data_IF_741070625520
#
_entry.id   IF_741070625520
#
_cell.length_a   1.000
_cell.length_b   1.000
_cell.length_c   1.000
_cell.angle_alpha   90.00
_cell.angle_beta   90.00
_cell.angle_gamma   90.00
#
_symmetry.space_group_name_H-M   'P 1'
#
loop_
_entity.id
_entity.type
_entity.pdbx_description
1 polymer ?
#
# COMPACT_ATOMS: atom_id res chain seq x y z
N UNK A 1 15.22 -38.37 -70.60
CA UNK A 1 14.98 -37.42 -69.35
C UNK A 1 16.05 -37.85 -68.64
N UNK A 2 17.06 -37.19 -67.95
CA UNK A 2 18.31 -37.56 -67.58
C UNK A 2 18.44 -37.04 -65.85
N UNK A 3 18.27 -37.71 -65.24
CA UNK A 3 18.12 -37.40 -63.72
C UNK A 3 19.57 -36.96 -63.73
N UNK A 4 19.80 -35.00 -63.12
CA UNK A 4 20.73 -34.88 -62.51
C UNK A 4 21.14 -35.26 -61.20
N UNK A 5 21.52 -36.17 -60.93
CA UNK A 5 22.23 -36.57 -59.43
C UNK A 5 23.08 -35.25 -58.85
N UNK A 6 23.04 -34.23 -58.25
CA UNK A 6 23.41 -33.43 -57.56
C UNK A 6 23.43 -34.07 -56.12
N UNK A 7 24.49 -34.84 -56.10
CA UNK A 7 24.86 -35.42 -55.17
C UNK A 7 26.40 -34.08 -54.66
N UNK A 8 26.11 -33.69 -53.86
CA UNK A 8 27.44 -32.65 -53.34
C UNK A 8 28.08 -33.39 -53.08
N UNK A 9 29.51 -33.27 -53.17
CA UNK A 9 30.07 -34.29 -53.26
C UNK A 9 30.84 -33.17 -51.69
N UNK A 10 31.18 -34.42 -50.40
CA UNK A 10 32.00 -33.67 -49.58
C UNK A 10 33.27 -33.21 -49.13
N UNK A 11 33.90 -33.10 -51.12
CA UNK A 11 35.08 -32.84 -51.66
C UNK A 11 35.02 -31.39 -51.89
N UNK A 12 33.91 -31.43 -52.42
CA UNK A 12 33.59 -30.00 -53.10
C UNK A 12 33.24 -29.02 -51.78
N UNK A 13 32.57 -29.78 -50.44
CA UNK A 13 32.23 -28.49 -49.73
C UNK A 13 33.45 -27.96 -49.05
N UNK A 14 34.42 -29.41 -48.88
CA UNK A 14 35.82 -28.77 -48.64
C UNK A 14 36.37 -27.70 -49.22
N UNK A 15 36.93 -27.97 -49.85
CA UNK A 15 37.57 -27.27 -51.64
C UNK A 15 36.35 -25.62 -51.38
N UNK A 16 35.36 -25.08 -51.23
CA UNK A 16 34.92 -24.32 -51.41
C UNK A 16 34.82 -23.82 -49.82
N UNK A 17 35.27 -24.57 -49.00
CA UNK A 17 35.25 -23.93 -47.59
C UNK A 17 37.31 -23.08 -47.53
N UNK A 18 37.84 -24.12 -48.17
CA UNK A 18 39.21 -23.57 -48.52
C UNK A 18 39.30 -22.16 -48.89
N UNK A 19 38.71 -21.95 -50.11
CA UNK A 19 38.58 -21.14 -50.24
C UNK A 19 37.62 -19.87 -50.20
N UNK A 20 37.20 -20.03 -49.42
CA UNK A 20 36.55 -18.96 -48.08
C UNK A 20 37.48 -18.55 -46.73
N UNK A 21 38.37 -19.43 -46.59
CA UNK A 21 39.10 -19.37 -45.89
C UNK A 21 40.24 -18.59 -46.39
N UNK A 22 40.83 -18.42 -47.30
CA UNK A 22 41.72 -18.09 -48.14
C UNK A 22 41.38 -16.40 -48.25
N UNK A 23 40.03 -16.55 -48.86
CA UNK A 23 39.13 -15.35 -49.03
C UNK A 23 38.94 -14.38 -47.73
N UNK A 24 38.80 -15.05 -46.83
CA UNK A 24 38.87 -14.16 -45.32
C UNK A 24 40.51 -14.05 -45.14
N UNK A 25 41.20 -13.82 -45.05
CA UNK A 25 42.91 -14.11 -44.89
C UNK A 25 43.34 -13.18 -45.76
N UNK A 26 43.01 -12.89 -46.82
CA UNK A 26 43.09 -11.96 -47.88
C UNK A 26 42.44 -10.91 -47.65
N UNK A 27 41.12 -10.74 -46.80
CA UNK A 27 41.04 -9.32 -46.57
C UNK A 27 40.61 -9.05 -44.59
N UNK A 28 41.43 -10.00 -44.40
CA UNK A 28 41.60 -9.53 -42.87
C UNK A 28 41.86 -8.12 -42.25
N UNK A 29 42.59 -7.15 -43.05
CA UNK A 29 42.70 -5.87 -42.60
C UNK A 29 41.30 -5.11 -42.67
N UNK A 30 40.62 -5.28 -43.60
CA UNK A 30 39.25 -4.69 -43.42
C UNK A 30 38.26 -5.36 -42.65
N UNK A 31 38.61 -6.40 -41.90
CA UNK A 31 37.50 -6.84 -41.17
C UNK A 31 38.08 -6.56 -39.73
N UNK A 32 39.49 -6.77 -39.50
CA UNK A 32 39.98 -6.24 -38.39
C UNK A 32 39.51 -4.67 -38.57
N UNK A 33 39.74 -3.68 -39.29
CA UNK A 33 39.28 -2.62 -39.18
C UNK A 33 37.89 -1.92 -38.72
N UNK A 34 36.91 -2.72 -39.41
CA UNK A 34 35.90 -2.88 -39.03
C UNK A 34 35.75 -3.52 -37.33
N UNK A 35 35.78 -4.55 -37.07
CA UNK A 35 35.52 -5.11 -35.71
C UNK A 35 36.45 -3.84 -34.75
N UNK A 36 37.80 -3.32 -35.13
CA UNK A 36 37.98 -2.60 -34.12
C UNK A 36 37.16 -1.12 -33.88
N UNK A 37 36.15 -0.67 -35.04
CA UNK A 37 35.76 0.39 -35.26
C UNK A 37 34.28 0.28 -34.48
N UNK A 38 33.44 -1.15 -34.83
CA UNK A 38 32.36 -1.66 -33.58
C UNK A 38 32.85 -1.66 -32.43
N UNK A 39 34.07 -2.04 -31.71
CA UNK A 39 34.05 -2.31 -30.65
C UNK A 39 34.41 -0.92 -29.42
N UNK A 40 35.52 0.24 -30.42
CA UNK A 40 35.16 1.42 -30.04
C UNK A 40 33.90 1.98 -29.80
N UNK A 41 33.27 2.36 -30.94
CA UNK A 41 31.77 2.29 -31.08
C UNK A 41 31.09 1.54 -29.56
N UNK A 42 30.95 0.75 -29.35
CA UNK A 42 30.40 -0.04 -28.34
C UNK A 42 30.89 0.23 -26.92
N UNK A 43 32.63 0.59 -26.66
CA UNK A 43 33.00 0.96 -26.07
C UNK A 43 32.73 2.68 -25.66
N UNK A 44 32.64 3.85 -26.48
CA UNK A 44 32.14 4.96 -25.90
C UNK A 44 30.61 4.98 -25.40
N UNK A 45 29.98 3.95 -26.61
CA UNK A 45 28.50 3.65 -26.23
C UNK A 45 28.16 3.50 -24.45
N UNK A 46 29.02 1.95 -23.70
CA UNK A 46 28.93 1.61 -22.81
C UNK A 46 29.16 2.81 -21.47
N UNK A 47 29.99 3.78 -22.13
CA UNK A 47 31.09 4.92 -21.34
C UNK A 47 29.50 5.71 -20.84
N UNK A 48 28.97 5.74 -22.03
CA UNK A 48 27.88 6.98 -22.21
C UNK A 48 26.23 6.27 -21.61
N UNK A 49 26.29 5.42 -21.32
CA UNK A 49 25.02 5.09 -20.19
C UNK A 49 25.31 5.18 -18.86
N UNK A 50 23.74 6.23 -18.05
CA UNK A 50 24.07 6.05 -16.85
C UNK A 50 23.82 4.68 -16.46
N UNK A 51 24.46 4.33 -14.78
CA UNK A 51 23.98 2.68 -14.01
C UNK A 51 22.99 3.48 -13.76
N UNK A 52 22.17 2.32 -13.39
CA UNK A 52 20.82 2.16 -13.23
C UNK A 52 21.14 1.27 -11.71
N UNK A 53 20.22 1.50 -10.51
CA UNK A 53 20.56 0.71 -9.27
C UNK A 53 18.51 0.43 -9.68
N UNK A 54 18.56 -0.89 -9.40
CA UNK A 54 16.97 -1.72 -8.92
C UNK A 54 17.02 -2.03 -7.31
N UNK A 55 16.01 -1.41 -6.63
CA UNK A 55 15.58 -1.91 -5.25
C UNK A 55 14.76 -2.79 -5.76
N UNK A 56 14.59 -3.79 -4.60
CA UNK A 56 14.16 -4.79 -4.77
C UNK A 56 12.95 -5.18 -3.66
N UNK A 57 11.95 -5.11 -3.16
CA UNK A 57 11.47 -5.58 -1.67
C UNK A 57 10.37 -6.59 -1.74
N UNK A 58 10.51 -8.03 -1.12
CA UNK A 58 9.40 -8.83 -0.87
C UNK A 58 8.60 -8.54 0.08
N UNK A 59 7.02 -8.62 0.22
CA UNK A 59 6.24 -8.74 1.39
C UNK A 59 5.70 -9.73 1.24
N UNK A 60 4.50 -10.36 2.68
CA UNK A 60 3.47 -10.55 2.36
C UNK A 60 2.63 -9.79 3.19
N UNK A 61 1.02 -9.75 2.76
CA UNK A 61 -0.26 -9.21 3.17
C UNK A 61 -0.78 -10.80 4.20
N UNK A 62 -0.63 -11.06 5.29
CA UNK A 62 -1.32 -11.84 6.14
C UNK A 62 -2.82 -10.97 6.90
N UNK A 63 -3.69 -11.36 6.48
CA UNK A 63 -4.83 -11.30 6.97
C UNK A 63 -5.35 -12.94 7.36
N UNK A 64 -5.76 -12.66 9.10
CA UNK A 64 -6.36 -13.73 9.34
C UNK A 64 -7.27 -14.13 8.78
N UNK A 65 -7.30 -15.13 8.35
CA UNK A 65 -8.66 -15.74 7.89
C UNK A 65 -9.29 -16.56 8.80
N UNK A 66 -10.62 -15.81 8.98
CA UNK A 66 -11.47 -15.57 10.18
C UNK A 66 -12.63 -17.15 10.16
N UNK A 67 -11.66 -18.31 9.88
CA UNK A 67 -11.63 -19.65 10.35
C UNK A 67 -11.80 -20.21 11.56
N UNK A 68 -12.48 -20.18 12.87
CA UNK A 68 -12.37 -20.77 13.54
C UNK A 68 -13.24 -20.22 14.90
N UNK A 69 -12.82 -19.65 15.84
CA UNK A 69 -13.61 -18.48 17.05
C UNK A 69 -14.48 -17.68 16.34
N UNK A 70 -14.46 -17.14 15.49
CA UNK A 70 -15.11 -15.98 14.67
C UNK A 70 -16.86 -16.00 14.34
N UNK A 71 -16.83 -17.40 13.34
CA UNK A 71 -17.63 -17.91 13.79
C UNK A 71 -19.36 -17.69 14.58
N UNK A 72 -18.43 -17.79 15.98
CA UNK A 72 -19.82 -17.64 16.75
C UNK A 72 -19.85 -16.22 17.21
N UNK A 73 -18.59 -15.55 17.16
CA UNK A 73 -19.07 -14.06 17.42
C UNK A 73 -19.77 -13.21 15.58
N UNK A 74 -19.90 -14.14 14.70
CA UNK A 74 -20.30 -13.33 13.40
C UNK A 74 -21.56 -13.39 13.58
N UNK A 75 -22.03 -14.62 14.16
CA UNK A 75 -23.88 -14.67 14.98
C UNK A 75 -24.43 -13.85 15.77
N UNK A 76 -23.44 -12.95 16.76
CA UNK A 76 -23.91 -12.41 17.65
C UNK A 76 -23.85 -10.68 17.11
N UNK A 77 -22.82 -10.16 16.25
CA UNK A 77 -22.57 -9.49 15.31
C UNK A 77 -23.40 -8.50 14.50
N UNK A 78 -24.26 -10.43 13.93
CA UNK A 78 -25.32 -9.91 12.93
C UNK A 78 -26.68 -9.81 13.25
N UNK A 79 -26.66 -9.87 14.45
CA UNK A 79 -28.02 -9.24 14.85
C UNK A 79 -28.10 -8.24 15.66
N UNK A 80 -26.83 -7.18 15.59
CA UNK A 80 -26.87 -5.88 15.71
C UNK A 80 -26.68 -5.14 14.30
N UNK A 81 -26.81 -5.93 13.29
CA UNK A 81 -26.57 -5.22 12.11
C UNK A 81 -25.25 -5.44 11.51
N UNK A 82 -24.42 -5.86 12.42
CA UNK A 82 -22.73 -5.91 11.72
C UNK A 82 -22.75 -6.83 11.25
N UNK A 83 -22.40 -6.98 9.75
CA UNK A 83 -21.79 -7.38 8.87
C UNK A 83 -20.31 -8.36 9.08
N UNK A 84 -20.27 -8.61 10.39
CA UNK A 84 -19.09 -9.30 10.40
C UNK A 84 -18.41 -10.33 9.18
N UNK A 85 -19.65 -10.89 8.14
CA UNK A 85 -19.41 -12.69 7.98
C UNK A 85 -19.53 -12.51 6.28
N UNK A 86 -19.69 -11.36 5.57
CA UNK A 86 -20.18 -11.35 4.15
C UNK A 86 -19.86 -9.96 3.66
N UNK A 87 -18.68 -10.71 2.67
CA UNK A 87 -18.19 -9.74 1.48
C UNK A 87 -17.28 -8.96 1.54
N UNK A 88 -16.95 -8.59 2.55
CA UNK A 88 -15.24 -7.65 3.04
C UNK A 88 -14.08 -8.20 2.56
N UNK A 89 -14.25 -9.35 2.44
CA UNK A 89 -13.16 -10.10 1.82
C UNK A 89 -13.07 -10.02 0.29
N UNK A 90 -13.92 -9.32 -0.71
CA UNK A 90 -13.59 -9.77 -2.07
C UNK A 90 -12.76 -8.26 -2.18
N UNK A 91 -13.10 -7.40 -1.27
CA UNK A 91 -13.05 -6.07 -1.85
C UNK A 91 -11.16 -5.57 -1.43
N UNK A 92 -10.15 -6.14 -0.95
CA UNK A 92 -9.08 -6.23 -1.04
C UNK A 92 -8.01 -7.46 -1.06
N UNK A 93 -8.69 -8.50 -2.44
CA UNK A 93 -7.78 -9.33 -3.03
C UNK A 93 -6.34 -8.75 -3.17
N UNK A 94 -5.67 -9.69 -3.66
CA UNK A 94 -3.71 -9.17 -3.81
C UNK A 94 -3.95 -8.28 -4.72
N UNK A 95 -4.68 -8.33 -5.71
CA UNK A 95 -5.26 -7.26 -6.75
C UNK A 95 -5.26 -6.16 -6.61
N UNK A 96 -5.61 -5.86 -5.51
CA UNK A 96 -6.09 -4.53 -5.16
C UNK A 96 -4.93 -3.98 -4.40
N UNK A 97 -3.72 -4.64 -3.44
CA UNK A 97 -2.87 -4.37 -2.73
C UNK A 97 -2.10 -3.70 -4.42
N UNK A 98 -1.70 -4.70 -5.50
CA UNK A 98 -0.99 -4.32 -6.58
C UNK A 98 -1.56 -2.86 -6.97
N UNK A 99 -2.76 -2.70 -6.94
CA UNK A 99 -3.27 -1.48 -7.48
C UNK A 99 -3.30 -0.55 -6.67
N UNK A 100 -2.97 -0.41 -5.39
CA UNK A 100 -2.84 0.49 -4.92
C UNK A 100 -1.70 0.86 -4.34
N UNK A 101 -0.31 0.04 -4.52
CA UNK A 101 0.58 0.53 -4.52
C UNK A 101 1.06 1.38 -5.53
N UNK A 102 0.09 1.27 -6.94
CA UNK A 102 0.36 1.60 -8.25
C UNK A 102 -0.12 2.67 -8.08
N UNK A 103 -0.96 3.37 -7.26
CA UNK A 103 -1.96 4.38 -7.26
C UNK A 103 -1.08 5.73 -6.88
N UNK A 104 -1.83 6.87 -7.85
CA UNK A 104 -1.62 7.71 -7.39
C UNK A 104 -1.01 8.42 -6.13
N UNK A 105 -2.33 8.32 -5.32
CA UNK A 105 -2.51 8.95 -3.91
C UNK A 105 -1.55 8.43 -3.53
N UNK A 106 -0.69 7.13 -3.33
CA UNK A 106 -0.18 6.03 -2.07
C UNK A 106 1.67 6.46 -2.66
N UNK A 107 1.77 6.97 -4.14
CA UNK A 107 3.38 7.37 -4.60
C UNK A 107 3.48 8.58 -4.23
N UNK A 108 2.23 10.08 -4.63
CA UNK A 108 2.14 10.80 -3.96
C UNK A 108 2.65 11.15 -2.69
N UNK A 109 1.69 10.44 -1.68
CA UNK A 109 2.30 10.61 -0.19
C UNK A 109 3.50 9.74 0.36
N UNK A 110 4.22 9.16 -0.70
CA UNK A 110 5.47 8.62 -0.35
C UNK A 110 6.28 9.75 -0.81
N UNK A 111 6.45 10.28 -1.81
CA UNK A 111 7.25 11.49 -2.03
C UNK A 111 7.20 12.68 -1.79
N UNK A 112 6.20 12.50 -0.56
CA UNK A 112 6.11 13.55 -0.20
C UNK A 112 6.71 13.52 1.47
N UNK A 113 7.44 12.48 1.82
CA UNK A 113 8.26 12.11 2.54
C UNK A 113 9.69 12.56 2.83
N UNK A 114 10.00 12.98 4.06
CA UNK A 114 11.36 12.88 3.98
C UNK A 114 11.98 11.93 3.82
N UNK A 115 13.30 11.97 3.14
CA UNK A 115 14.11 10.68 3.37
C UNK A 115 16.02 11.61 3.25
N UNK A 116 16.95 10.80 3.50
CA UNK A 116 18.30 11.17 3.58
C UNK A 116 18.95 10.64 1.91
N UNK A 117 18.92 11.12 1.40
CA UNK A 117 19.97 10.79 -0.16
C UNK A 117 21.45 11.58 -0.08
N UNK A 118 22.63 10.69 -0.52
CA UNK A 118 23.64 11.37 -0.56
C UNK A 118 23.92 12.27 0.69
N UNK A 119 23.41 12.17 1.54
CA UNK A 119 24.11 12.81 2.87
C UNK A 119 23.25 13.91 3.25
N UNK A 120 21.92 14.65 2.07
CA UNK A 120 21.28 15.54 2.39
C UNK A 120 19.67 14.87 2.34
N UNK A 121 19.37 15.61 3.46
CA UNK A 121 17.83 15.54 3.92
C UNK A 121 16.71 16.12 2.97
N UNK A 122 15.98 15.61 2.98
CA UNK A 122 14.94 16.46 1.90
C UNK A 122 13.52 15.75 1.27
N UNK A 123 12.83 15.87 0.93
CA UNK A 123 11.36 15.60 0.25
C UNK A 123 11.63 14.75 -1.01
N UNK A 124 11.58 13.74 -0.99
CA UNK A 124 11.61 12.70 -1.67
C UNK A 124 11.49 12.97 -3.16
N UNK A 125 10.38 13.66 -3.48
CA UNK A 125 10.09 14.20 -4.69
C UNK A 125 11.00 15.39 -5.22
N UNK A 126 11.75 16.08 -4.10
CA UNK A 126 12.67 17.04 -4.45
C UNK A 126 14.29 16.35 -4.99
N UNK A 127 14.67 15.03 -3.87
CA UNK A 127 15.48 14.28 -5.23
C UNK A 127 15.18 13.53 -6.21
N UNK A 128 13.90 13.55 -6.15
CA UNK A 128 13.60 12.75 -7.85
C UNK A 128 13.72 14.08 -8.66
N UNK A 129 13.64 14.99 -8.57
CA UNK A 129 13.33 16.10 -9.42
C UNK A 129 14.88 16.33 -9.37
N UNK A 130 15.83 16.37 -8.84
CA UNK A 130 17.28 16.72 -8.62
C UNK A 130 18.06 15.33 -9.96
N UNK A 131 17.84 14.04 -9.26
CA UNK A 131 18.36 13.02 -9.93
C UNK A 131 17.90 12.92 -11.41
N UNK A 132 16.72 13.30 -11.68
CA UNK A 132 16.07 13.26 -13.23
C UNK A 132 16.97 13.97 -13.96
N UNK A 133 17.02 15.45 -13.19
CA UNK A 133 17.85 16.13 -14.09
C UNK A 133 16.37 17.23 -14.70
N UNK A 134 14.97 16.74 -13.75
CA UNK A 134 14.27 17.57 -14.26
C UNK A 134 14.25 19.16 -13.79
N UNK A 135 14.55 19.50 -12.71
CA UNK A 135 15.08 20.90 -12.55
C UNK A 135 15.66 21.44 -13.29
N UNK A 136 17.11 21.27 -14.11
CA UNK A 136 17.71 21.98 -14.67
C UNK A 136 16.54 22.00 -16.47
N UNK A 137 16.12 21.12 -16.55
CA UNK A 137 15.22 21.59 -18.07
C UNK A 137 13.83 22.73 -17.44
N UNK A 138 14.00 22.70 -16.62
CA UNK A 138 12.48 23.61 -15.45
C UNK A 138 13.22 24.80 -15.73
N UNK A 139 14.51 25.06 -15.54
CA UNK A 139 15.00 26.66 -15.47
C UNK A 139 15.23 27.13 -16.69
N UNK A 140 14.50 26.23 -17.96
CA UNK A 140 14.94 27.52 -19.39
C UNK A 140 13.02 27.47 -19.46
N UNK A 141 12.01 27.18 -18.46
CA UNK A 141 10.77 27.51 -18.68
C UNK A 141 10.72 28.55 -17.43
N UNK A 142 10.22 29.78 -18.34
CA UNK A 142 9.55 30.86 -17.14
C UNK A 142 8.38 30.08 -15.91
N UNK A 143 7.32 29.43 -16.47
CA UNK A 143 6.19 28.56 -15.38
C UNK A 143 6.55 27.93 -14.40
N UNK A 144 7.99 26.89 -14.14
CA UNK A 144 8.32 26.38 -13.20
C UNK A 144 9.72 26.47 -12.51
N UNK A 145 10.43 27.95 -13.20
CA UNK A 145 11.15 28.63 -12.40
C UNK A 145 10.47 28.44 -10.84
N UNK A 146 11.80 27.98 -10.04
CA UNK A 146 11.39 28.43 -8.69
C UNK A 146 10.15 27.51 -7.86
N UNK A 147 9.93 26.57 -8.40
CA UNK A 147 9.09 25.37 -7.74
C UNK A 147 9.55 24.80 -6.90
N UNK A 148 8.82 24.35 -5.60
CA UNK A 148 9.61 23.76 -5.40
C UNK A 148 8.15 22.96 -3.77
N UNK A 149 8.67 22.04 -3.69
CA UNK A 149 7.61 21.67 -2.73
C UNK A 149 7.35 21.09 -1.30
N UNK A 150 8.56 22.53 -0.97
CA UNK A 150 8.15 22.81 0.74
C UNK A 150 7.25 24.16 0.66
N UNK A 151 6.90 24.60 -0.22
CA UNK A 151 5.78 25.28 -0.30
C UNK A 151 4.30 25.04 -0.14
N UNK A 152 3.34 25.75 -0.02
CA UNK A 152 1.87 25.71 0.12
C UNK A 152 1.75 24.53 -1.13
N UNK A 153 0.98 23.62 -1.41
CA UNK A 153 0.14 23.15 -2.40
C UNK A 153 -0.31 24.17 -3.52
N UNK A 154 -0.17 24.23 -4.62
CA UNK A 154 -0.94 24.53 -5.33
C UNK A 154 -1.30 23.79 -7.07
N UNK A 155 -1.94 24.11 -8.02
CA UNK A 155 -2.33 23.44 -8.94
C UNK A 155 -1.13 23.21 -9.70
N UNK A 156 -0.42 23.63 -9.83
CA UNK A 156 0.86 23.53 -10.47
C UNK A 156 1.54 22.03 -9.89
N UNK A 157 1.90 22.16 -8.12
CA UNK A 157 2.23 20.95 -7.89
C UNK A 157 1.75 19.89 -7.97
N UNK A 158 0.15 19.84 -8.07
CA UNK A 158 -0.70 18.84 -8.09
C UNK A 158 -0.40 18.09 -10.07
N UNK A 159 -0.24 19.46 -10.75
CA UNK A 159 0.04 18.72 -12.33
C UNK A 159 1.64 18.48 -12.03
N UNK A 160 2.57 18.78 -11.52
CA UNK A 160 4.03 18.40 -11.75
C UNK A 160 4.20 16.76 -11.05
N UNK A 161 3.34 16.58 -9.69
CA UNK A 161 3.04 15.33 -8.98
C UNK A 161 2.67 13.91 -10.16
N UNK A 162 1.51 14.78 -10.91
CA UNK A 162 0.34 13.54 -11.42
C UNK A 162 1.77 13.26 -13.11
N UNK A 163 2.57 14.30 -13.69
CA UNK A 163 3.30 13.74 -14.72
C UNK A 163 4.38 12.63 -14.14
N UNK A 164 4.76 13.29 -12.40
CA UNK A 164 5.73 12.30 -12.13
C UNK A 164 5.38 10.24 -11.34
N UNK A 165 4.64 10.80 -11.42
CA UNK A 165 3.73 10.14 -10.55
C UNK A 165 3.63 8.79 -12.00
N UNK A 166 2.99 9.35 -13.34
CA UNK A 166 3.16 8.63 -14.89
C UNK A 166 4.12 8.09 -14.97
N UNK A 167 5.46 8.87 -15.19
CA UNK A 167 7.11 8.32 -15.20
C UNK A 167 6.84 6.99 -14.45
N UNK A 168 6.38 7.30 -13.24
CA UNK A 168 7.28 6.04 -11.94
C UNK A 168 6.81 4.92 -12.52
N UNK A 169 5.30 4.79 -12.74
CA UNK A 169 4.98 4.32 -13.04
C UNK A 169 4.99 3.29 -14.52
N UNK A 170 5.37 4.29 -15.43
CA UNK A 170 5.68 3.63 -16.77
C UNK A 170 7.10 3.19 -16.89
N UNK A 171 7.82 3.60 -16.41
CA UNK A 171 9.46 3.12 -16.71
C UNK A 171 10.28 3.00 -15.56
N UNK A 172 9.63 3.02 -14.42
CA UNK A 172 10.32 2.93 -12.46
C UNK A 172 10.02 1.83 -11.98
N UNK A 173 8.89 1.79 -11.83
CA UNK A 173 7.79 0.98 -10.66
C UNK A 173 7.41 -0.20 -11.25
N UNK A 174 7.96 -1.59 -10.72
CA UNK A 174 7.27 -2.42 -11.21
C UNK A 174 6.39 -3.86 -9.95
N UNK A 175 5.24 -3.55 -9.74
CA UNK A 175 4.76 -4.26 -8.53
C UNK A 175 4.18 -6.03 -9.29
N UNK A 176 4.46 -7.18 -8.73
CA UNK A 176 4.24 -8.55 -9.34
C UNK A 176 3.86 -9.25 -8.42
N UNK A 177 3.06 -10.38 -7.97
CA UNK A 177 3.00 -11.37 -7.44
C UNK A 177 3.78 -12.45 -8.11
N UNK A 178 4.91 -12.79 -7.18
CA UNK A 178 6.07 -13.72 -7.20
C UNK A 178 5.59 -14.91 -7.48
N UNK A 179 4.41 -15.43 -6.94
CA UNK A 179 3.13 -16.55 -6.97
C UNK A 179 2.01 -16.55 -6.72
N UNK A 180 1.20 -17.14 -7.54
CA UNK A 180 -0.44 -16.98 -7.13
C UNK A 180 -0.62 -17.64 -5.95
N UNK A 181 -0.01 -18.79 -5.83
CA UNK A 181 -0.23 -19.51 -4.42
C UNK A 181 0.39 -19.27 -3.36
N UNK A 182 1.52 -18.09 -3.45
CA UNK A 182 2.27 -18.22 -1.80
C UNK A 182 2.10 -16.33 -1.37
N UNK A 183 1.01 -15.66 -2.26
CA UNK A 183 0.84 -14.16 -1.55
C UNK A 183 1.99 -13.49 -1.98
N UNK A 184 3.01 -13.78 -2.28
CA UNK A 184 3.86 -13.11 -2.02
C UNK A 184 4.28 -12.18 -3.27
N UNK A 185 4.13 -10.76 -2.71
CA UNK A 185 4.25 -9.57 -3.39
C UNK A 185 5.30 -9.03 -3.68
N UNK A 186 5.97 -9.01 -5.08
CA UNK A 186 7.49 -8.37 -5.02
C UNK A 186 6.98 -6.48 -5.90
N UNK A 187 8.10 -6.09 -5.01
CA UNK A 187 8.00 -4.68 -5.41
C UNK A 187 9.63 -4.15 -6.01
N UNK A 188 9.71 -3.26 -6.96
CA UNK A 188 10.62 -3.38 -7.52
C UNK A 188 11.09 -1.82 -8.38
N UNK A 189 11.57 -1.48 -8.23
CA UNK A 189 12.03 0.31 -8.47
C UNK A 189 13.57 0.56 -8.88
N UNK A 190 13.37 1.27 -10.18
CA UNK A 190 15.08 1.78 -10.76
C UNK A 190 14.93 2.84 -10.96
N UNK A 191 16.31 3.51 -10.14
CA UNK A 191 16.38 4.84 -10.28
C UNK A 191 18.19 5.23 -10.77
N UNK A 192 18.46 6.49 -10.72
CA UNK A 192 19.91 6.46 -11.22
C UNK A 192 20.80 6.53 -9.81
N UNK A 193 20.26 6.56 -8.44
CA UNK A 193 20.22 6.88 -7.48
C UNK A 193 20.06 5.69 -6.77
N UNK A 194 21.21 4.59 -5.95
CA UNK A 194 20.50 3.65 -5.39
C UNK A 194 20.59 3.90 -3.65
N UNK A 195 20.28 5.09 -3.00
CA UNK A 195 20.15 5.92 -1.51
C UNK A 195 18.50 5.86 -2.20
N UNK A 196 18.30 6.33 -3.24
CA UNK A 196 17.00 7.17 -3.56
C UNK A 196 15.86 5.68 -4.05
N UNK A 197 16.49 5.06 -4.84
CA UNK A 197 15.72 3.65 -5.03
C UNK A 197 15.37 2.81 -3.82
N UNK A 198 16.11 3.04 -3.08
CA UNK A 198 15.95 2.13 -1.67
C UNK A 198 14.88 2.99 -0.85
N UNK A 199 15.41 4.14 -0.54
CA UNK A 199 13.87 5.18 0.38
C UNK A 199 13.30 5.07 -0.38
N UNK A 200 12.58 5.19 -1.32
CA UNK A 200 11.49 5.42 -2.31
C UNK A 200 10.59 3.96 -1.96
N UNK A 201 11.49 3.22 -2.32
CA UNK A 201 10.61 1.68 -1.52
C UNK A 201 10.06 1.00 -0.20
N UNK A 202 11.14 1.79 0.76
CA UNK A 202 10.61 1.87 1.62
C UNK A 202 9.62 2.69 2.27
N UNK A 203 9.59 4.16 1.70
CA UNK A 203 8.28 4.60 1.97
C UNK A 203 6.97 4.32 1.48
N UNK A 204 7.14 3.78 0.34
CA UNK A 204 5.66 3.69 -0.16
C UNK A 204 5.01 2.23 -0.27
N UNK A 205 6.13 1.30 0.43
CA UNK A 205 5.06 0.11 1.18
C UNK A 205 4.91 0.86 2.30
N UNK A 206 5.38 1.34 3.29
CA UNK A 206 5.22 1.98 4.41
C UNK A 206 3.58 2.83 4.33
N UNK A 207 3.79 3.98 3.49
CA UNK A 207 2.57 4.62 3.10
C UNK A 207 1.48 3.67 2.31
N UNK A 208 1.35 3.07 1.77
CA UNK A 208 0.55 1.83 1.39
C UNK A 208 0.16 1.01 2.54
N UNK A 209 0.80 0.67 3.59
CA UNK A 209 0.47 0.31 4.61
C UNK A 209 -0.49 1.08 5.33
N UNK A 210 -0.35 1.65 5.76
CA UNK A 210 -0.92 3.43 6.77
C UNK A 210 -2.29 3.15 5.74
N UNK A 211 -2.68 3.39 4.71
CA UNK A 211 -3.69 3.27 3.71
C UNK A 211 -4.22 2.66 3.67
N UNK A 212 -3.99 0.89 3.95
CA UNK A 212 -4.86 -0.17 3.80
C UNK A 212 -5.33 -0.68 4.95
N UNK A 213 -4.33 -0.33 5.94
CA UNK A 213 -4.73 -0.15 7.56
C UNK A 213 -6.00 0.61 7.72
N UNK A 214 -5.81 1.88 7.20
CA UNK A 214 -6.55 3.08 7.74
C UNK A 214 -8.06 2.49 7.01
N UNK A 215 -7.72 1.97 6.21
CA UNK A 215 -9.85 1.49 4.86
C UNK A 215 -10.04 0.30 5.72
N UNK A 216 -8.97 -0.61 6.24
CA UNK A 216 -9.68 -2.12 6.73
C UNK A 216 -10.24 -1.89 8.06
N UNK A 217 -9.57 -0.77 8.78
CA UNK A 217 -10.33 -0.79 10.15
C UNK A 217 -11.11 0.75 10.24
N UNK A 218 -11.24 1.60 9.07
CA UNK A 218 -12.54 2.66 8.92
C UNK A 218 -13.64 2.19 9.49
N UNK A 219 -14.33 1.00 9.63
CA UNK A 219 -15.42 0.89 9.87
C UNK A 219 -15.54 0.33 11.04
N UNK A 220 -14.67 -0.59 11.56
CA UNK A 220 -14.72 -0.94 12.74
C UNK A 220 -14.35 0.04 14.02
N UNK A 221 -13.62 1.45 13.33
CA UNK A 221 -13.50 2.50 14.07
C UNK A 221 -14.68 3.24 14.12
N UNK A 222 -15.26 3.52 13.59
CA UNK A 222 -16.73 4.11 13.34
C UNK A 222 -17.77 3.32 14.91
N UNK A 223 -17.57 2.47 14.12
CA UNK A 223 -18.64 1.14 15.35
C UNK A 223 -18.18 1.49 16.71
N UNK A 224 -16.75 1.30 16.59
CA UNK A 224 -15.88 1.57 18.53
C UNK A 224 -16.61 2.76 18.90
N UNK A 225 -16.43 3.83 18.32
CA UNK A 225 -16.59 5.37 18.89
C UNK A 225 -17.98 5.67 18.88
N UNK A 226 -19.23 4.97 18.20
CA UNK A 226 -20.42 5.12 18.21
C UNK A 226 -21.07 4.23 19.32
N UNK A 227 -19.91 3.07 19.84
CA UNK A 227 -20.23 2.14 21.21
C UNK A 227 -19.79 2.81 22.20
N UNK A 228 -18.74 3.46 22.25
CA UNK A 228 -18.32 4.24 23.30
C UNK A 228 -19.19 5.28 23.96
N UNK A 229 -19.52 6.33 22.50
CA UNK A 229 -20.07 7.60 23.04
C UNK A 229 -21.64 7.37 23.41
N UNK A 230 -22.48 6.08 23.35
CA UNK A 230 -22.94 5.28 23.41
C UNK A 230 -22.94 4.46 25.19
N UNK A 231 -22.17 4.17 25.31
CA UNK A 231 -21.85 3.44 26.90
C UNK A 231 -21.77 5.01 27.35
N UNK A 232 -21.04 5.73 27.15
CA UNK A 232 -20.90 6.80 28.23
C UNK A 232 -22.17 7.85 28.20
N UNK A 233 -22.95 7.88 27.29
CA UNK A 233 -24.18 8.90 27.42
C UNK A 233 -24.95 8.05 28.57
N UNK A 234 -25.17 6.66 28.38
CA UNK A 234 -26.09 5.31 29.06
C UNK A 234 -25.86 5.28 30.34
N UNK A 235 -24.55 5.33 30.44
CA UNK A 235 -23.74 6.09 32.00
C UNK A 235 -24.17 6.60 32.84
N UNK A 236 -24.36 8.06 32.24
CA UNK A 236 -24.35 9.37 32.49
C UNK A 236 -25.67 9.37 33.03
N UNK A 237 -26.82 8.84 32.33
CA UNK A 237 -28.27 8.91 32.37
C UNK A 237 -28.47 7.63 33.95
N UNK A 238 -27.75 6.70 33.89
CA UNK A 238 -27.87 5.60 34.68
C UNK A 238 -27.53 6.32 36.35
N UNK A 239 -26.31 7.02 36.09
CA UNK A 239 -26.15 7.98 37.80
C UNK A 239 -26.99 8.47 38.15
N UNK A 240 -27.67 9.40 37.15
CA UNK A 240 -28.85 10.48 37.34
C UNK A 240 -30.20 9.39 37.90
N UNK A 241 -30.39 8.77 36.82
CA UNK A 241 -31.29 7.45 37.55
C UNK A 241 -31.34 7.25 39.19
N UNK A 242 -30.21 6.56 39.32
CA UNK A 242 -29.45 5.84 40.82
C UNK A 242 -29.71 7.32 41.65
N UNK A 243 -29.26 7.87 41.21
CA UNK A 243 -29.69 8.99 42.54
C UNK A 243 -31.09 10.11 43.21
N UNK A 244 -31.96 9.99 41.72
CA UNK A 244 -33.03 10.03 41.65
C UNK A 244 -34.07 8.81 42.40
N UNK A 245 -33.43 7.98 42.20
CA UNK A 245 -34.13 6.59 42.96
C UNK A 245 -33.89 6.58 44.40
N UNK A 246 -32.38 7.17 44.94
CA UNK A 246 -32.23 7.02 45.97
C UNK A 246 -33.04 8.65 46.63
N UNK A 247 -33.31 9.45 45.93
CA UNK A 247 -34.14 11.03 46.67
C UNK A 247 -35.65 10.01 46.62
N UNK A 248 -35.73 9.01 46.00
CA UNK A 248 -37.32 8.94 46.20
C UNK A 248 -37.65 8.17 46.98
N UNK A 249 -36.33 7.06 47.28
CA UNK A 249 -36.72 5.76 48.36
C UNK A 249 -36.57 6.60 49.94
N UNK A 250 -35.77 8.11 50.00
CA UNK A 250 -35.49 8.43 51.23
C UNK A 250 -36.78 9.22 51.87
N UNK A 251 -37.38 10.22 50.63
CA UNK A 251 -38.52 10.52 50.91
C UNK A 251 -40.30 9.59 51.32
N UNK A 252 -40.40 7.99 50.44
CA UNK A 252 -41.12 7.25 51.03
C UNK A 252 -40.90 6.64 52.03
N UNK A 253 -40.13 6.74 53.16
CA UNK A 253 -39.94 5.73 53.91
C UNK A 253 -41.01 5.55 54.91
N UNK A 254 -41.83 6.77 55.27
CA UNK A 254 -42.76 6.55 55.90
C UNK A 254 -44.36 6.01 54.88
N UNK A 255 -44.40 6.11 53.80
CA UNK A 255 -45.35 5.91 53.09
C UNK A 255 -45.33 4.66 53.28
N UNK A 256 -46.66 4.32 53.57
CA UNK A 256 -47.52 2.97 53.75
C UNK A 256 -48.51 1.99 52.56
N UNK A 257 -48.70 3.29 51.58
CA UNK A 257 -49.60 2.87 50.37
C UNK A 257 -48.91 2.92 49.23
N UNK A 258 -48.80 1.76 48.21
CA UNK A 258 -48.45 1.16 47.14
C UNK A 258 -48.27 2.12 46.38
N UNK A 259 -49.99 3.27 45.90
CA UNK A 259 -49.90 4.42 45.32
C UNK A 259 -48.49 4.99 45.45
N UNK A 260 -48.51 6.13 46.66
CA UNK A 260 -47.68 6.85 46.80
C UNK A 260 -45.72 6.36 46.60
N UNK A 261 -45.84 5.02 46.11
CA UNK A 261 -44.55 4.55 45.75
C UNK A 261 -44.47 4.20 44.59
N UNK A 262 -45.34 4.82 43.65
CA UNK A 262 -45.19 4.81 42.26
C UNK A 262 -44.25 4.88 42.01
N UNK A 263 -43.63 6.66 41.75
CA UNK A 263 -42.49 6.79 41.01
C UNK A 263 -41.15 6.30 42.02
N UNK A 264 -40.76 5.64 42.91
CA UNK A 264 -39.73 4.76 43.82
C UNK A 264 -39.92 3.63 42.58
N UNK A 265 -40.96 2.90 41.82
CA UNK A 265 -41.06 1.61 41.02
C UNK A 265 -40.72 1.90 40.09
N UNK A 266 -41.11 3.06 39.25
CA UNK A 266 -40.70 3.48 38.07
C UNK A 266 -39.20 3.71 38.15
N UNK A 267 -38.88 4.72 38.98
CA UNK A 267 -37.30 5.04 38.50
C UNK A 267 -36.45 3.49 39.23
N UNK A 268 -37.06 2.68 40.11
CA UNK A 268 -36.25 1.04 39.92
C UNK A 268 -36.25 0.27 38.72
N UNK A 269 -37.29 0.80 37.50
CA UNK A 269 -37.80 -0.48 36.23
C UNK A 269 -35.91 0.24 35.35
N UNK A 270 -36.25 1.83 35.10
CA UNK A 270 -35.63 3.00 34.75
C UNK A 270 -34.01 2.49 34.60
N UNK A 271 -33.39 2.56 36.27
CA UNK A 271 -32.39 1.88 36.57
C UNK A 271 -31.76 0.67 36.26
N UNK A 272 -32.55 -0.58 36.07
CA UNK A 272 -32.45 -1.47 36.15
C UNK A 272 -32.29 -1.47 34.41
N UNK A 273 -33.31 -0.84 33.35
CA UNK A 273 -32.84 -1.33 32.28
C UNK A 273 -32.03 -0.51 31.96
N UNK A 274 -31.96 0.43 32.06
CA UNK A 274 -30.61 1.87 32.18
C UNK A 274 -29.09 1.18 32.07
N UNK A 275 -29.08 0.18 33.29
CA UNK A 275 -27.89 -0.49 34.22
C UNK A 275 -27.93 -1.89 33.06
N UNK A 276 -29.01 -3.09 32.40
CA UNK A 276 -28.96 -3.87 31.81
C UNK A 276 -27.85 -3.16 30.32
N UNK A 277 -28.91 -2.12 29.47
CA UNK A 277 -28.17 -1.38 28.35
C UNK A 277 -26.94 -1.16 28.73
N UNK A 278 -26.35 -0.51 29.92
CA UNK A 278 -24.87 -0.65 29.75
C UNK A 278 -24.06 -1.40 29.59
N UNK A 279 -24.53 -2.59 30.35
CA UNK A 279 -23.92 -4.05 30.41
C UNK A 279 -23.73 -4.40 29.22
N UNK A 280 -24.53 -4.23 28.61
CA UNK A 280 -24.81 -4.61 27.09
C UNK A 280 -23.95 -4.03 25.53
N UNK A 281 -23.87 -2.41 26.53
CA UNK A 281 -23.20 -1.48 25.47
C UNK A 281 -21.23 -2.33 25.89
N UNK A 282 -21.24 -2.15 27.41
CA UNK A 282 -19.77 -2.45 27.64
C UNK A 282 -19.62 -3.86 26.81
N UNK A 283 -20.18 -4.69 27.42
CA UNK A 283 -19.90 -6.27 26.84
C UNK A 283 -19.15 -5.63 24.40
N UNK A 284 -20.72 -5.45 24.29
CA UNK A 284 -20.54 -5.16 22.54
C UNK A 284 -18.98 -4.08 22.66
N UNK A 285 -18.94 -3.01 22.92
CA UNK A 285 -17.86 -1.56 22.88
C UNK A 285 -16.28 -3.49 23.27
N UNK A 286 -16.40 -3.70 24.19
CA UNK A 286 -14.98 -4.82 24.08
C UNK A 286 -14.78 -5.99 23.00
N UNK A 287 -16.24 -6.41 22.24
CA UNK A 287 -16.32 -7.12 21.15
C UNK A 287 -15.62 -6.56 20.06
N UNK A 288 -16.23 -5.33 19.90
CA UNK A 288 -15.72 -4.80 18.69
C UNK A 288 -14.00 -4.12 18.69
N UNK A 289 -13.33 -4.11 20.25
CA UNK A 289 -12.02 -3.85 20.14
C UNK A 289 -11.31 -4.78 19.68
N UNK A 290 -12.31 -5.89 20.32
CA UNK A 290 -11.17 -7.29 19.68
C UNK A 290 -11.48 -7.83 17.94
N UNK A 291 -12.54 -7.39 17.66
CA UNK A 291 -12.83 -7.16 15.86
C UNK A 291 -11.96 -6.47 15.37
N UNK A 292 -11.89 -4.86 16.42
CA UNK A 292 -10.86 -4.08 15.26
C UNK A 292 -9.16 -4.62 15.52
N UNK A 293 -9.09 -5.41 16.30
CA UNK A 293 -7.72 -5.93 15.97
C UNK A 293 -7.43 -7.23 15.14
N UNK A 294 -8.38 -7.89 14.96
CA UNK A 294 -7.99 -9.13 14.05
C UNK A 294 -8.53 -8.70 12.43
N UNK A 295 -9.20 -7.35 12.04
CA UNK A 295 -9.23 -6.68 11.12
C UNK A 295 -7.81 -5.42 10.61
N UNK A 296 -7.01 -5.87 11.50
CA UNK A 296 -5.61 -4.98 11.55
C UNK A 296 -4.72 -5.86 10.65
N UNK A 297 -4.56 -5.80 9.54
CA UNK A 297 -3.84 -6.78 8.79
C UNK A 297 -2.23 -6.35 8.81
N UNK A 298 -1.41 -7.28 8.94
CA UNK A 298 -0.03 -7.55 9.00
C UNK A 298 0.83 -7.45 7.90
N UNK A 299 1.61 -6.57 7.54
CA UNK A 299 2.16 -6.83 6.42
C UNK A 299 3.74 -6.90 7.27
N UNK A 300 4.32 -8.28 6.63
CA UNK A 300 5.50 -8.54 6.89
C UNK A 300 6.36 -8.61 5.44
N UNK A 301 7.64 -7.79 6.12
CA UNK A 301 8.33 -7.91 5.10
C UNK A 301 9.75 -8.82 5.03
N UNK A 302 9.26 -9.32 3.97
CA UNK A 302 10.67 -10.70 3.36
C UNK A 302 11.91 -10.39 3.52
N UNK A 303 11.84 -9.77 2.60
CA UNK A 303 13.65 -9.14 2.38
C UNK A 303 13.41 -7.64 1.32
#
# INVERSE_FOLDING_TARGET
MERHNDEIQLKDILIKLSDYKAYLFKKKFIIIGFSFLFVVLGVVYAFTKDTKYNAELTFVVEEESSGGSLGAMSGIASQFGFDIGGSSSATFSQQNILELLSSRGVIESALMQSAKVNGKTDLLIEHYLEISKIKEEWAERDDFKGVSFHDKSSYIHDSISGIIWQKIIENNLTVELKSDEANIITLSYISLNEEFAKEFVEKLINEMSKMYIAHQTAQANKTLDFLQDRADSVFSELVIAEQQLAKAKDINQRIIKVTGRLKELQLMREVEVLNAMYLELVKNLELSKIALLNKTPIINIID
#
